data_IF_594081579421
#
_entry.id   IF_594081579421
#
_cell.length_a   1.000
_cell.length_b   1.000
_cell.length_c   1.000
_cell.angle_alpha   90.00
_cell.angle_beta   90.00
_cell.angle_gamma   90.00
#
_symmetry.space_group_name_H-M   'P 1'
#
loop_
_entity.id
_entity.type
_entity.pdbx_description
1 polymer ?
#
# COMPACT_ATOMS: atom_id res chain seq x y z
N UNK A 1 3.10 -9.78 -22.90
CA UNK A 1 1.93 -10.69 -22.48
C UNK A 1 1.14 -9.81 -21.34
N UNK A 2 -0.15 -9.43 -21.50
CA UNK A 2 -1.11 -8.61 -20.71
C UNK A 2 -0.99 -9.81 -19.46
N UNK A 3 -0.40 -9.59 -18.08
CA UNK A 3 -0.81 -11.15 -16.85
C UNK A 3 -2.22 -10.20 -16.60
N UNK A 4 -3.48 -10.61 -16.96
CA UNK A 4 -4.97 -9.75 -16.29
C UNK A 4 -4.38 -10.28 -14.67
N UNK A 5 -4.33 -9.24 -13.52
CA UNK A 5 -4.25 -9.51 -12.15
C UNK A 5 -4.18 -8.40 -11.90
N UNK A 6 -4.59 -8.62 -10.00
CA UNK A 6 -4.00 -7.06 -9.19
C UNK A 6 -3.14 -7.23 -8.49
N UNK A 7 -2.39 -6.21 -8.49
CA UNK A 7 -0.97 -5.93 -8.21
C UNK A 7 -0.86 -7.02 -7.61
N UNK A 8 -1.05 -7.14 -5.86
CA UNK A 8 -1.30 -7.69 -4.85
C UNK A 8 -1.11 -9.48 -5.26
N UNK A 9 -1.85 -10.01 -6.28
CA UNK A 9 -2.02 -11.06 -6.15
C UNK A 9 -0.85 -11.56 -6.73
N UNK A 10 -0.40 -10.74 -7.67
CA UNK A 10 0.90 -11.17 -8.56
C UNK A 10 2.44 -11.04 -7.66
N UNK A 11 2.17 -9.93 -7.06
CA UNK A 11 3.46 -10.00 -6.03
C UNK A 11 3.55 -10.96 -4.93
N UNK A 12 1.96 -11.34 -4.33
CA UNK A 12 2.33 -12.63 -3.61
C UNK A 12 2.84 -13.81 -3.94
N UNK A 13 2.45 -14.18 -5.16
CA UNK A 13 2.56 -15.22 -6.25
C UNK A 13 3.75 -15.22 -6.60
N UNK A 14 4.76 -14.23 -6.89
CA UNK A 14 5.77 -14.01 -6.91
C UNK A 14 7.00 -14.62 -6.12
N UNK A 15 6.34 -13.77 -5.11
CA UNK A 15 7.52 -13.32 -3.88
C UNK A 15 7.63 -15.11 -3.16
N UNK A 16 6.48 -15.40 -2.90
CA UNK A 16 6.15 -16.98 -2.78
C UNK A 16 7.00 -18.24 -3.75
N UNK A 17 6.72 -17.71 -5.02
CA UNK A 17 7.45 -18.45 -5.78
C UNK A 17 9.29 -18.09 -5.67
N UNK A 18 9.68 -17.33 -4.90
CA UNK A 18 10.98 -16.43 -4.62
C UNK A 18 11.11 -17.38 -3.15
N UNK A 19 10.47 -18.18 -2.63
CA UNK A 19 10.35 -18.73 -1.32
C UNK A 19 10.54 -17.85 -0.22
N UNK A 20 9.50 -16.36 0.07
CA UNK A 20 9.40 -15.97 1.07
C UNK A 20 7.84 -16.43 1.53
N UNK A 21 8.12 -16.15 3.31
CA UNK A 21 6.91 -16.02 3.63
C UNK A 21 5.80 -15.15 3.18
N UNK A 22 4.46 -15.43 3.24
CA UNK A 22 3.05 -15.24 3.17
C UNK A 22 3.09 -13.69 4.13
N UNK A 23 3.74 -13.73 5.51
CA UNK A 23 3.43 -12.37 6.04
C UNK A 23 4.43 -11.47 5.87
N UNK A 24 6.15 -12.30 5.35
CA UNK A 24 6.80 -11.26 4.79
C UNK A 24 6.65 -10.55 3.28
N UNK A 25 5.89 -11.61 2.20
CA UNK A 25 5.09 -11.02 1.08
C UNK A 25 4.19 -9.71 1.45
N UNK A 26 3.57 -10.07 2.61
CA UNK A 26 2.33 -9.01 2.86
C UNK A 26 3.24 -7.82 3.43
N UNK A 27 4.26 -8.23 4.38
CA UNK A 27 5.19 -6.59 4.65
C UNK A 27 5.78 -5.79 4.12
N UNK A 28 6.54 -6.52 2.60
CA UNK A 28 6.91 -5.95 1.53
C UNK A 28 5.67 -5.25 0.61
N UNK A 29 4.84 -5.95 0.80
CA UNK A 29 3.28 -5.13 -0.18
C UNK A 29 3.38 -3.75 0.19
N UNK A 30 3.02 -4.31 1.83
CA UNK A 30 2.53 -2.84 2.85
C UNK A 30 3.58 -1.88 2.96
N UNK A 31 4.81 -2.05 2.94
CA UNK A 31 6.26 -0.85 3.31
C UNK A 31 5.81 -0.54 1.02
N UNK A 32 5.63 -1.06 0.77
CA UNK A 32 5.98 -0.20 -0.71
C UNK A 32 4.29 0.45 -0.77
N UNK A 33 2.98 0.52 -0.54
CA UNK A 33 2.25 1.20 -0.28
C UNK A 33 2.49 2.46 0.24
N UNK A 34 3.11 1.94 1.66
CA UNK A 34 3.52 3.39 2.92
C UNK A 34 4.39 4.21 2.16
N UNK A 35 5.70 4.06 1.51
CA UNK A 35 6.71 4.88 0.56
C UNK A 35 5.59 5.49 -0.79
N UNK A 36 4.89 4.79 -1.51
CA UNK A 36 3.99 5.76 -2.45
C UNK A 36 3.42 6.68 -1.96
N UNK A 37 2.51 5.96 -0.49
CA UNK A 37 1.99 7.56 0.00
C UNK A 37 3.04 8.21 0.43
N UNK A 38 3.90 8.14 1.32
CA UNK A 38 4.79 9.33 1.16
C UNK A 38 5.42 9.70 0.37
N UNK A 39 5.94 9.37 -1.13
CA UNK A 39 6.31 10.44 -1.70
C UNK A 39 5.38 10.71 -2.51
N UNK A 40 3.92 10.51 -2.61
CA UNK A 40 2.63 11.40 -3.58
C UNK A 40 3.23 12.27 -1.92
N UNK A 41 2.80 12.35 -0.59
CA UNK A 41 2.73 13.37 0.00
C UNK A 41 3.79 14.22 -0.12
N UNK A 42 5.13 13.82 -0.34
CA UNK A 42 6.68 15.38 -0.76
C UNK A 42 5.75 15.68 -1.98
N UNK A 43 5.21 15.54 -2.61
CA UNK A 43 4.38 16.05 -4.20
C UNK A 43 3.20 17.04 -3.80
N UNK A 44 2.47 16.66 -2.90
CA UNK A 44 1.50 17.68 -2.33
C UNK A 44 1.38 18.55 -1.30
N UNK A 45 2.58 18.66 -0.42
CA UNK A 45 2.44 18.77 0.93
C UNK A 45 3.92 19.70 1.37
N UNK A 46 4.53 20.45 1.33
CA UNK A 46 5.67 20.73 1.96
C UNK A 46 6.17 20.02 3.13
N UNK A 47 6.26 18.75 2.88
CA UNK A 47 7.19 17.65 3.46
C UNK A 47 8.92 17.72 2.59
N UNK A 48 10.16 17.55 3.37
CA UNK A 48 10.92 16.73 2.68
C UNK A 48 11.44 15.77 3.53
N UNK A 49 12.90 15.10 2.83
CA UNK A 49 12.60 13.53 3.03
C UNK A 49 13.00 12.80 4.30
N UNK A 50 13.76 13.99 5.03
CA UNK A 50 14.05 13.24 6.66
C UNK A 50 12.63 13.20 7.67
N UNK A 51 11.42 13.90 7.61
CA UNK A 51 9.78 14.06 7.72
C UNK A 51 9.59 12.69 7.42
N UNK A 52 9.26 12.46 5.76
CA UNK A 52 9.45 11.14 5.09
C UNK A 52 9.95 10.02 5.75
N UNK A 53 10.91 10.06 6.19
CA UNK A 53 11.90 8.84 6.49
C UNK A 53 10.98 8.70 7.96
N UNK A 54 10.77 9.69 8.88
CA UNK A 54 10.05 9.29 10.10
C UNK A 54 8.89 9.29 9.93
N UNK A 55 8.01 9.21 9.10
CA UNK A 55 6.54 8.73 8.76
C UNK A 55 6.90 7.03 8.37
N UNK A 56 7.68 6.99 7.81
CA UNK A 56 7.86 5.40 7.45
C UNK A 56 8.54 4.42 8.92
N UNK A 57 9.23 4.92 9.16
CA UNK A 57 9.42 4.86 10.44
C UNK A 57 8.53 4.25 11.45
N UNK A 58 7.76 5.25 12.01
CA UNK A 58 6.72 5.10 12.87
C UNK A 58 5.16 4.23 12.18
N UNK A 59 5.39 3.78 10.89
CA UNK A 59 4.48 2.86 10.21
C UNK A 59 5.21 1.70 10.68
N UNK A 60 6.50 1.28 10.89
CA UNK A 60 6.99 -0.27 10.63
C UNK A 60 5.84 -1.04 11.87
N UNK A 61 6.53 -0.38 13.38
CA UNK A 61 5.06 -1.40 14.06
C UNK A 61 3.38 -1.62 13.69
N UNK A 62 3.19 -0.67 12.80
CA UNK A 62 1.56 -0.78 12.16
C UNK A 62 1.99 -1.85 10.85
N UNK A 63 3.00 -2.06 10.06
CA UNK A 63 3.18 -2.98 9.27
C UNK A 63 3.13 -4.16 9.87
N UNK A 64 4.06 -4.31 10.85
CA UNK A 64 4.30 -5.73 11.26
C UNK A 64 3.12 -6.48 11.77
N UNK A 65 2.37 -5.35 12.62
CA UNK A 65 0.61 -6.31 12.89
C UNK A 65 0.23 -6.11 11.91
N UNK A 66 -0.24 -5.44 11.05
CA UNK A 66 -1.19 -5.66 10.22
C UNK A 66 -1.08 -6.83 9.65
N UNK A 67 0.50 -7.19 9.06
CA UNK A 67 0.74 -8.17 8.46
C UNK A 67 0.69 -9.82 9.13
N UNK A 68 0.89 -9.49 9.63
CA UNK A 68 0.53 -10.62 10.96
C UNK A 68 -1.15 -10.91 11.22
N UNK A 69 -1.67 -10.02 11.32
CA UNK A 69 -3.40 -10.12 11.20
C UNK A 69 -3.49 -10.78 9.60
N UNK A 70 -3.16 -9.96 8.52
CA UNK A 70 -3.63 -10.69 7.36
C UNK A 70 -3.08 -11.97 7.18
N UNK A 71 -1.74 -12.21 7.56
CA UNK A 71 -1.34 -13.89 6.64
C UNK A 71 -2.30 -14.99 7.39
N UNK A 72 -3.22 -14.54 8.88
CA UNK A 72 -4.07 -15.67 9.28
C UNK A 72 -5.38 -15.53 8.21
N UNK A 73 -5.89 -14.35 7.32
CA UNK A 73 -7.43 -14.21 6.88
C UNK A 73 -7.38 -15.22 5.49
N UNK A 74 -8.12 -15.90 5.43
CA UNK A 74 -8.38 -16.99 4.16
C UNK A 74 -9.81 -16.23 3.32
N UNK A 75 -10.53 -15.17 3.97
CA UNK A 75 -11.35 -14.85 3.09
C UNK A 75 -11.10 -13.29 3.10
N UNK A 76 -11.38 -12.96 1.29
CA UNK A 76 -11.18 -11.95 0.74
C UNK A 76 -11.99 -10.82 1.03
N UNK A 77 -12.19 -9.44 1.92
CA UNK A 77 -12.73 -8.49 2.14
C UNK A 77 -12.30 -6.80 2.48
N UNK A 78 -13.08 -6.21 2.99
CA UNK A 78 -12.53 -5.02 2.85
C UNK A 78 -13.97 -3.89 3.51
N UNK A 79 -12.67 -3.48 4.01
CA UNK A 79 -13.98 -2.27 4.96
C UNK A 79 -12.51 -0.76 5.16
N UNK A 80 -12.70 -0.14 4.16
CA UNK A 80 -12.17 1.51 4.29
C UNK A 80 -13.02 2.62 3.45
N UNK A 81 -14.30 2.85 4.13
CA UNK A 81 -15.26 3.86 3.72
C UNK A 81 -14.81 4.98 3.17
N UNK A 82 -14.19 5.52 4.48
CA UNK A 82 -13.14 6.65 4.09
C UNK A 82 -12.29 6.51 2.53
N UNK A 83 -11.57 5.67 2.73
CA UNK A 83 -10.61 6.13 1.27
C UNK A 83 -11.59 5.45 -0.10
N UNK A 84 -12.61 4.84 0.26
CA UNK A 84 -13.11 4.60 -1.10
C UNK A 84 -14.29 6.07 -1.49
N UNK A 85 -14.75 7.04 -0.53
CA UNK A 85 -15.32 8.07 -1.01
C UNK A 85 -14.32 8.84 -0.77
N UNK A 86 -12.94 9.09 -0.69
CA UNK A 86 -12.24 10.05 -1.14
C UNK A 86 -11.95 9.12 -2.77
N UNK A 87 -11.34 8.51 -2.88
CA UNK A 87 -11.22 7.67 -4.36
C UNK A 87 -12.02 8.33 -5.60
N UNK A 88 -13.77 8.18 -4.50
CA UNK A 88 -14.32 8.44 -5.59
C UNK A 88 -14.76 10.15 -6.08
N UNK A 89 -14.04 10.59 -4.58
CA UNK A 89 -13.73 12.26 -4.92
C UNK A 89 -12.96 12.41 -5.88
N UNK A 90 -11.85 11.94 -5.63
CA UNK A 90 -10.26 11.89 -6.47
C UNK A 90 -10.86 11.93 -8.74
N UNK A 91 -11.90 10.91 -8.50
CA UNK A 91 -12.52 11.07 -10.19
C UNK A 91 -12.89 12.17 -10.43
N UNK A 92 -13.49 13.23 -9.71
CA UNK A 92 -13.98 14.42 -9.92
C UNK A 92 -13.28 15.40 -9.71
N UNK A 93 -12.55 15.41 -9.10
CA UNK A 93 -11.20 16.83 -9.22
C UNK A 93 -11.12 17.33 -10.85
N UNK A 94 -11.20 18.76 -10.36
CA UNK A 94 -10.93 19.23 -11.96
C UNK A 94 -9.47 19.71 -12.18
N UNK A 95 -8.10 19.61 -11.14
CA UNK A 95 -7.46 19.44 -11.41
C UNK A 95 -6.34 18.18 -10.83
N UNK A 96 -5.39 17.32 -11.02
CA UNK A 96 -5.27 16.04 -10.76
C UNK A 96 -3.56 15.70 -10.73
N UNK A 97 -2.83 16.10 -10.33
CA UNK A 97 -1.65 15.90 -10.07
C UNK A 97 -0.85 13.33 -10.06
N UNK A 98 -1.83 13.30 -9.63
CA UNK A 98 -2.31 11.79 -9.94
C UNK A 98 -3.50 11.21 -10.59
N UNK A 99 -3.14 9.81 -11.03
CA UNK A 99 -4.05 8.90 -11.98
C UNK A 99 -5.61 8.31 -10.94
N UNK A 100 -5.21 8.57 -9.75
CA UNK A 100 -6.03 7.53 -8.78
C UNK A 100 -5.47 7.97 -7.76
#
# INVERSE_FOLDING_TARGET
ERVPGHLAVSFGLTLAAAGWSKEDAIAAFLYQAATGFVAAAMKLLPIGQREGQRFLESWLQVIERVSHNAAHQRVLQSWSPIQDIYAMRHSRLESRLFRS
#
